data_IF_110337190868
#
_entry.id   IF_110337190868
#
_cell.length_a   1.000
_cell.length_b   1.000
_cell.length_c   1.000
_cell.angle_alpha   90.00
_cell.angle_beta   90.00
_cell.angle_gamma   90.00
#
_symmetry.space_group_name_H-M   'P 1'
#
loop_
_entity.id
_entity.type
_entity.pdbx_description
1 polymer ?
#
# COMPACT_ATOMS: atom_id res chain seq x y z
N UNK A 1 -7.70 18.14 15.11
CA UNK A 1 -6.62 16.78 14.56
C UNK A 1 -6.02 17.09 14.50
N UNK A 2 -4.70 16.21 15.75
CA UNK A 2 -3.60 15.63 15.45
C UNK A 2 -3.08 15.84 14.44
N UNK A 3 -2.01 16.61 13.67
CA UNK A 3 -1.59 16.18 12.53
C UNK A 3 -0.81 14.70 12.45
N UNK A 4 -1.24 13.66 11.75
CA UNK A 4 -1.09 12.18 11.79
C UNK A 4 0.57 12.53 11.99
N UNK A 5 1.75 12.24 12.90
CA UNK A 5 2.82 12.14 12.58
C UNK A 5 3.39 11.25 11.53
N UNK A 6 4.37 12.06 10.42
CA UNK A 6 4.77 10.63 9.36
C UNK A 6 5.74 9.67 10.27
N UNK A 7 5.17 8.35 9.34
CA UNK A 7 6.05 7.29 10.21
C UNK A 7 7.65 7.74 10.07
N UNK A 8 8.26 7.19 11.04
CA UNK A 8 9.87 7.39 11.10
C UNK A 8 10.58 6.25 11.52
N UNK A 9 11.87 5.82 11.45
CA UNK A 9 12.65 4.76 11.39
C UNK A 9 12.75 3.69 10.17
N UNK A 10 13.13 2.69 10.41
CA UNK A 10 13.23 1.55 9.19
C UNK A 10 11.93 1.23 8.66
N UNK A 11 11.81 2.06 7.55
CA UNK A 11 10.49 1.75 6.50
C UNK A 11 10.65 0.68 5.52
N UNK A 12 10.41 -0.53 5.63
CA UNK A 12 10.92 -1.87 4.66
C UNK A 12 9.26 -2.10 3.42
N UNK A 13 10.38 -1.14 2.10
CA UNK A 13 10.29 -1.85 0.98
C UNK A 13 9.64 -3.20 0.90
N UNK A 14 8.90 -4.08 0.71
CA UNK A 14 8.35 -5.60 1.29
C UNK A 14 7.95 -6.03 -0.60
N UNK A 15 8.55 -6.60 -0.63
CA UNK A 15 8.85 -7.38 -2.04
C UNK A 15 7.32 -8.19 -2.40
N UNK A 16 6.41 -8.53 -3.25
CA UNK A 16 5.24 -8.70 -3.29
C UNK A 16 5.40 -10.41 -4.36
N UNK A 17 5.43 -11.41 -2.89
CA UNK A 17 5.89 -12.88 -3.43
C UNK A 17 4.79 -13.40 -4.15
N UNK A 18 5.11 -14.01 -5.86
CA UNK A 18 4.13 -13.86 -6.50
C UNK A 18 4.35 -16.09 -6.99
N UNK A 19 2.81 -16.66 -7.17
CA UNK A 19 3.00 -17.87 -7.78
C UNK A 19 3.32 -17.58 -9.74
N UNK A 20 3.67 -19.01 -9.89
CA UNK A 20 4.18 -18.91 -11.59
C UNK A 20 3.33 -18.29 -12.47
N UNK A 21 1.94 -18.69 -11.62
CA UNK A 21 0.40 -17.77 -12.32
C UNK A 21 0.77 -16.38 -12.48
N UNK A 22 1.57 -15.13 -11.78
CA UNK A 22 1.50 -14.38 -11.53
C UNK A 22 0.20 -13.64 -10.00
N UNK A 23 -0.15 -14.56 -9.13
CA UNK A 23 -0.97 -14.34 -8.65
C UNK A 23 -0.50 -14.47 -7.41
N UNK A 24 -0.77 -13.45 -5.69
CA UNK A 24 -0.21 -13.83 -4.94
C UNK A 24 0.06 -15.06 -4.27
N UNK A 25 1.25 -15.26 -3.97
CA UNK A 25 1.74 -16.48 -3.04
C UNK A 25 1.54 -16.53 -1.56
N UNK A 26 0.42 -15.92 -1.19
CA UNK A 26 -0.26 -16.15 0.20
C UNK A 26 0.81 -16.46 1.53
N UNK A 27 1.30 -17.68 1.23
CA UNK A 27 2.09 -18.27 2.38
C UNK A 27 3.33 -17.88 2.53
N UNK A 28 4.40 -17.40 1.42
CA UNK A 28 5.12 -16.82 1.14
C UNK A 28 4.95 -14.97 2.01
N UNK A 29 4.13 -14.62 1.02
CA UNK A 29 3.90 -13.38 1.65
C UNK A 29 3.81 -12.59 3.13
N UNK A 30 2.82 -13.79 3.62
CA UNK A 30 2.91 -13.86 5.24
C UNK A 30 4.02 -14.47 5.79
N UNK A 31 5.06 -15.13 5.62
CA UNK A 31 6.43 -15.41 5.72
C UNK A 31 7.17 -14.09 5.82
N UNK A 32 7.58 -13.66 4.81
CA UNK A 32 7.81 -12.53 4.16
C UNK A 32 7.29 -11.05 5.71
N UNK A 33 6.36 -10.78 5.80
CA UNK A 33 5.52 -9.79 6.27
C UNK A 33 6.17 -10.74 8.04
N UNK A 34 5.39 -11.65 8.50
CA UNK A 34 6.33 -12.07 9.77
C UNK A 34 7.71 -11.77 9.91
N UNK A 35 8.49 -12.08 9.36
CA UNK A 35 9.79 -11.74 9.51
C UNK A 35 10.09 -10.11 9.53
N UNK A 36 9.59 -9.10 9.02
CA UNK A 36 10.04 -7.68 8.78
C UNK A 36 9.26 -7.39 10.28
N UNK A 37 8.21 -7.67 10.43
CA UNK A 37 7.35 -6.90 11.62
C UNK A 37 7.92 -6.70 12.48
N UNK A 38 9.08 -7.29 12.84
CA UNK A 38 9.86 -7.86 14.06
C UNK A 38 11.11 -6.89 14.03
N UNK A 39 11.52 -6.01 12.81
CA UNK A 39 12.37 -5.55 13.00
C UNK A 39 11.97 -4.15 12.22
N UNK A 40 11.27 -4.07 11.70
CA UNK A 40 10.38 -2.65 11.37
C UNK A 40 9.93 -1.90 11.84
N UNK A 41 10.02 -0.08 11.47
CA UNK A 41 8.97 0.63 12.04
C UNK A 41 7.73 1.14 11.21
N UNK A 42 7.53 0.95 10.03
CA UNK A 42 6.46 0.92 9.18
C UNK A 42 6.79 0.08 7.97
N UNK A 43 6.08 -0.73 6.99
CA UNK A 43 6.10 -1.30 6.10
C UNK A 43 5.61 -0.59 4.77
N UNK A 44 6.12 -0.75 3.34
CA UNK A 44 5.68 -0.26 2.56
C UNK A 44 4.96 -1.45 1.71
N UNK A 45 4.00 -1.55 1.09
CA UNK A 45 3.62 -2.92 0.63
C UNK A 45 2.80 -2.15 -1.03
N UNK A 46 3.06 -3.39 -1.88
CA UNK A 46 2.82 -2.83 -3.45
C UNK A 46 3.73 -1.64 -3.53
N UNK A 47 5.09 -2.11 -3.42
CA UNK A 47 5.71 -0.50 -3.88
C UNK A 47 6.03 -0.08 -5.03
N UNK A 48 6.05 0.47 -6.16
CA UNK A 48 6.74 0.55 -7.75
C UNK A 48 6.73 -0.62 -8.19
N UNK A 49 8.54 -1.01 -7.75
CA UNK A 49 9.69 -1.59 -8.35
C UNK A 49 9.40 -3.09 -7.43
N UNK A 50 9.65 -2.79 -5.72
CA UNK A 50 10.42 -3.92 -5.13
C UNK A 50 9.13 -4.66 -4.77
N UNK A 51 8.01 -3.90 -5.01
CA UNK A 51 6.78 -4.69 -4.64
C UNK A 51 5.95 -5.03 -5.66
N UNK A 52 5.92 -4.95 -7.17
CA UNK A 52 5.69 -4.60 -8.39
C UNK A 52 4.38 -3.95 -8.56
N UNK A 53 4.28 -2.99 -7.77
CA UNK A 53 2.67 -1.97 -7.92
C UNK A 53 2.27 -1.41 -9.07
N UNK A 54 3.23 -1.57 -9.84
CA UNK A 54 3.22 -1.20 -11.15
C UNK A 54 2.05 -2.26 -12.14
N UNK A 55 2.35 -3.57 -11.93
CA UNK A 55 1.86 -4.41 -12.42
C UNK A 55 0.31 -4.92 -11.81
N UNK A 56 0.44 -5.18 -10.53
CA UNK A 56 -0.56 -5.52 -9.80
C UNK A 56 -2.07 -4.93 -10.15
N UNK A 57 -3.22 -5.29 -9.77
CA UNK A 57 -4.16 -4.72 -9.85
C UNK A 57 -5.16 -4.34 -9.15
N UNK A 58 -6.13 -4.21 -8.42
CA UNK A 58 -6.76 -3.64 -7.31
C UNK A 58 -6.93 -5.01 -6.65
N UNK A 59 -7.34 -5.69 -7.16
CA UNK A 59 -7.86 -6.90 -6.48
C UNK A 59 -6.48 -7.95 -5.71
N UNK A 60 -5.32 -7.59 -6.14
CA UNK A 60 -3.85 -7.90 -5.67
C UNK A 60 -3.21 -7.08 -4.66
N UNK A 61 -3.63 -5.84 -4.86
CA UNK A 61 -3.33 -5.02 -4.04
C UNK A 61 -3.98 -4.79 -2.67
N UNK A 62 -5.94 -5.60 -2.47
CA UNK A 62 -6.51 -5.28 -1.67
C UNK A 62 -6.28 -6.81 -0.98
N UNK A 63 -5.75 -7.79 -1.60
CA UNK A 63 -5.24 -9.33 -0.44
C UNK A 63 -4.24 -9.00 -0.08
N UNK A 64 -2.78 -8.42 -0.71
CA UNK A 64 -1.55 -7.40 -0.01
C UNK A 64 -1.96 -6.69 1.60
N UNK A 65 -2.90 -5.97 1.21
CA UNK A 65 -3.35 -5.00 2.61
C UNK A 65 -3.95 -5.67 3.98
N UNK A 66 -4.74 -7.01 2.98
CA UNK A 66 -5.69 -7.38 4.12
C UNK A 66 -4.76 -8.68 4.95
N UNK A 67 -3.84 -9.22 4.30
CA UNK A 67 -2.69 -10.15 4.65
C UNK A 67 -1.82 -9.39 5.67
N UNK A 68 -1.44 -8.45 5.26
CA UNK A 68 -0.42 -7.03 6.04
C UNK A 68 -1.31 -6.72 7.01
N UNK A 69 -2.40 -6.67 7.35
CA UNK A 69 -3.60 -6.30 8.48
C UNK A 69 -3.31 -7.20 9.29
N UNK A 70 -3.75 -8.39 8.92
CA UNK A 70 -4.02 -9.49 9.90
C UNK A 70 -2.40 -9.95 10.53
N UNK A 71 -1.55 -9.38 9.42
CA UNK A 71 -0.10 -9.52 10.61
C UNK A 71 -0.16 -8.96 11.43
N UNK A 72 -0.22 -7.38 11.05
CA UNK A 72 0.70 -6.27 11.84
C UNK A 72 -0.10 -5.69 12.90
N UNK A 73 -1.99 -6.36 13.09
CA UNK A 73 -2.67 -6.25 13.62
C UNK A 73 -2.93 -4.53 14.25
N UNK A 74 -2.65 -3.29 13.32
CA UNK A 74 -2.48 -1.98 13.48
C UNK A 74 -1.42 -1.66 14.39
N UNK A 75 -0.15 -1.91 14.96
CA UNK A 75 0.64 -2.12 15.14
C UNK A 75 1.92 -1.17 14.67
N UNK A 76 1.78 -1.48 13.61
CA UNK A 76 2.88 -0.46 12.44
C UNK A 76 1.88 -0.14 11.67
N UNK A 77 2.71 1.32 11.07
CA UNK A 77 2.13 2.06 9.91
C UNK A 77 2.36 1.46 9.01
N UNK A 78 1.07 1.42 7.54
CA UNK A 78 1.28 0.73 6.70
C UNK A 78 1.70 1.68 5.48
N UNK A 79 2.15 1.61 4.56
CA UNK A 79 1.78 2.43 3.12
C UNK A 79 1.72 1.39 2.38
N UNK A 80 1.17 2.18 1.18
CA UNK A 80 0.80 1.22 -0.06
C UNK A 80 0.60 2.15 -1.26
N UNK A 81 1.04 1.82 -2.29
CA UNK A 81 1.14 2.51 -3.53
C UNK A 81 -0.41 2.36 -4.19
N UNK A 82 -0.70 3.48 -4.63
CA UNK A 82 -1.94 3.60 -5.29
C UNK A 82 -2.22 3.89 -6.53
N UNK A 83 -1.12 5.00 -7.05
CA UNK A 83 -0.67 5.46 -8.22
C UNK A 83 -0.77 4.15 -9.25
N UNK A 84 -2.08 4.50 -10.58
CA UNK A 84 -1.96 3.78 -11.73
C UNK A 84 -1.73 4.40 -12.75
N UNK A 85 -1.85 3.97 -14.11
CA UNK A 85 -1.78 4.59 -15.44
C UNK A 85 -2.44 5.95 -15.39
N UNK A 86 -2.91 6.66 -14.79
CA UNK A 86 -3.67 7.85 -15.15
C UNK A 86 -4.49 8.08 -13.52
N UNK A 87 -5.18 9.60 -13.80
CA UNK A 87 -6.06 9.48 -12.46
C UNK A 87 -7.20 9.34 -12.28
N UNK A 88 -8.11 8.44 -13.38
CA UNK A 88 -9.25 7.63 -13.17
C UNK A 88 -8.78 6.23 -12.62
N UNK A 89 -7.69 5.80 -12.29
CA UNK A 89 -7.15 4.81 -12.27
C UNK A 89 -6.94 4.98 -10.96
N UNK A 90 -5.68 5.78 -10.44
CA UNK A 90 -5.25 6.05 -9.66
C UNK A 90 -6.80 6.41 -7.91
N UNK A 91 -7.47 7.16 -8.64
CA UNK A 91 -8.80 6.82 -7.57
C UNK A 91 -10.09 5.82 -7.82
N UNK A 92 -9.72 5.16 -8.80
CA UNK A 92 -10.42 3.64 -8.34
C UNK A 92 -9.30 3.00 -7.53
N UNK A 93 -8.21 2.81 -7.37
CA UNK A 93 -7.68 2.13 -6.73
C UNK A 93 -7.61 2.72 -5.28
N UNK A 94 -7.51 3.88 -5.58
CA UNK A 94 -7.57 4.49 -3.78
C UNK A 94 -9.14 4.01 -3.03
N UNK A 95 -10.02 4.73 -3.69
CA UNK A 95 -11.17 4.17 -3.12
C UNK A 95 -11.80 2.46 -2.79
N UNK A 96 -10.89 1.65 -3.57
CA UNK A 96 -11.20 0.44 -3.75
C UNK A 96 -10.46 0.19 -2.82
N UNK A 97 -9.07 0.33 -2.35
CA UNK A 97 -8.74 0.09 -1.00
C UNK A 97 -9.28 0.43 0.15
N UNK A 98 -9.65 1.70 -0.03
CA UNK A 98 -10.18 2.62 1.26
C UNK A 98 -11.50 1.90 2.02
N UNK A 99 -12.40 1.73 0.98
CA UNK A 99 -13.13 1.01 1.24
C UNK A 99 -13.72 -0.43 1.64
N UNK A 100 -12.09 -1.34 1.68
CA UNK A 100 -11.91 -2.48 1.75
C UNK A 100 -11.64 -2.65 3.67
N UNK A 101 -10.96 -1.36 3.94
CA UNK A 101 -10.49 -1.19 5.38
C UNK A 101 -11.43 -0.63 6.40
N UNK A 102 -12.47 0.66 5.30
CA UNK A 102 -12.90 1.67 6.23
C UNK A 102 -13.74 1.02 7.64
N UNK A 103 -14.30 -0.52 7.70
CA UNK A 103 -15.05 -0.86 8.83
C UNK A 103 -14.17 -1.88 9.72
N UNK A 104 -12.45 -1.66 9.68
CA UNK A 104 -11.54 -2.72 10.42
C UNK A 104 -11.21 -2.02 11.21
N UNK A 105 -11.23 -2.38 12.96
CA UNK A 105 -10.63 -1.85 13.89
C UNK A 105 -9.35 -2.27 14.52
N UNK A 106 -8.42 -2.93 14.28
CA UNK A 106 -7.53 -3.15 13.96
C UNK A 106 -6.65 -2.69 12.61
N UNK A 107 -7.58 -1.75 12.06
CA UNK A 107 -6.27 -1.03 10.97
C UNK A 107 -5.20 -0.43 10.96
N UNK A 108 -4.89 -0.32 12.29
CA UNK A 108 -3.76 1.50 12.19
C UNK A 108 -3.30 2.50 11.51
N UNK A 109 -2.22 2.37 11.57
CA UNK A 109 -2.06 3.61 10.56
C UNK A 109 -2.00 3.44 9.22
N UNK A 110 -2.85 3.59 7.82
CA UNK A 110 -2.31 3.47 6.47
C UNK A 110 -2.59 4.70 6.02
N UNK A 111 -1.32 4.80 5.10
CA UNK A 111 -0.51 5.97 4.53
C UNK A 111 -0.78 5.58 2.79
N UNK A 112 -1.81 5.97 1.88
CA UNK A 112 -1.85 6.10 0.27
C UNK A 112 -1.00 7.13 -0.10
N UNK A 113 0.34 6.26 -0.93
CA UNK A 113 1.50 6.61 -1.69
C UNK A 113 0.96 6.46 -3.05
N UNK A 114 0.86 7.82 -3.71
CA UNK A 114 0.69 8.61 -5.20
C UNK A 114 1.46 9.10 -5.54
N UNK A 115 1.60 9.35 -6.63
CA UNK A 115 2.93 9.38 -7.49
C UNK A 115 2.62 9.89 -9.00
N UNK A 116 2.20 11.03 -8.26
CA UNK A 116 1.09 11.80 -9.63
C UNK A 116 1.79 11.93 -11.24
N UNK A 117 3.75 12.08 -10.87
CA UNK A 117 4.31 12.57 -11.75
C UNK A 117 4.80 11.05 -12.67
N UNK A 118 4.21 10.18 -12.36
CA UNK A 118 3.91 8.97 -13.50
C UNK A 118 3.68 9.17 -14.33
N UNK A 119 2.14 9.68 -13.96
CA UNK A 119 1.21 9.85 -15.54
C UNK A 119 0.53 11.22 -15.73
N UNK A 120 1.60 12.79 -15.22
CA UNK A 120 1.30 13.86 -15.17
C UNK A 120 2.26 14.66 -15.08
N UNK A 121 1.69 16.23 -15.50
CA UNK A 121 3.50 16.93 -14.94
C UNK A 121 3.06 17.49 -13.92
N UNK A 122 4.12 18.62 -13.42
CA UNK A 122 4.28 19.08 -11.97
C UNK A 122 3.55 19.70 -12.58
N UNK A 123 2.57 21.01 -13.50
CA UNK A 123 1.58 21.80 -13.67
C UNK A 123 0.37 21.53 -13.36
N UNK A 124 -0.13 21.83 -12.16
CA UNK A 124 -1.82 21.36 -11.62
C UNK A 124 -1.72 20.54 -11.04
N UNK A 125 -0.58 19.75 -10.16
CA UNK A 125 -0.62 18.70 -9.27
C UNK A 125 -1.33 19.34 -8.02
N UNK A 126 -1.48 20.55 -7.33
CA UNK A 126 -2.29 20.62 -6.44
C UNK A 126 -3.39 20.50 -6.35
N UNK A 127 -4.18 20.76 -7.62
CA UNK A 127 -5.43 20.48 -8.02
C UNK A 127 -5.92 19.06 -8.27
N UNK A 128 -5.46 18.08 -7.87
CA UNK A 128 -5.34 16.71 -7.90
C UNK A 128 -5.94 16.41 -6.77
N UNK A 129 -5.06 17.28 -5.42
CA UNK A 129 -5.72 16.83 -4.23
C UNK A 129 -6.23 17.93 -3.29
N UNK A 130 -7.04 19.09 -4.19
CA UNK A 130 -7.90 19.72 -3.77
C UNK A 130 -9.20 19.04 -3.74
N UNK A 131 -10.08 18.58 -2.13
CA UNK A 131 -11.37 18.32 -2.17
C UNK A 131 -13.06 19.41 -2.60
#
# INVERSE_FOLDING_TARGET
MEPLSAPRGLIVELITPLTEKGLIHRSSLERCLSRVVKFAQGIFLASPIGGEGLQLDLKARQEILAQALEVTRGKLPLMIWITGKDEEETRRILFGLHSSVENKEEKGSIFWVDAPLMYHSNRGLPSLYKE
#
